data_IF_166374928079
#
_entry.id   IF_166374928079
#
_cell.length_a   1.000
_cell.length_b   1.000
_cell.length_c   1.000
_cell.angle_alpha   90.00
_cell.angle_beta   90.00
_cell.angle_gamma   90.00
#
_symmetry.space_group_name_H-M   'P 1'
#
loop_
_entity.id
_entity.type
_entity.pdbx_description
1 polymer ?
#
# COMPACT_ATOMS: atom_id res chain seq x y z
N UNK A 1 24.92 27.18 12.29
CA UNK A 1 23.95 26.04 11.48
C UNK A 1 24.89 25.72 10.30
N UNK A 2 25.15 24.70 10.20
CA UNK A 2 26.10 24.06 9.46
C UNK A 2 25.29 23.79 8.15
N UNK A 3 25.67 24.31 6.73
CA UNK A 3 25.24 24.12 5.33
C UNK A 3 25.38 22.74 5.20
N UNK A 4 24.22 22.27 5.03
CA UNK A 4 24.22 20.60 4.44
C UNK A 4 24.12 20.79 2.66
N UNK A 5 25.06 19.91 2.46
CA UNK A 5 25.56 19.82 0.88
C UNK A 5 24.54 18.65 0.31
N UNK A 6 24.03 18.54 -0.93
CA UNK A 6 23.53 17.77 -1.55
C UNK A 6 24.20 16.03 -1.61
N UNK A 7 25.83 16.19 -1.59
CA UNK A 7 26.50 15.00 -1.30
C UNK A 7 25.95 14.43 0.42
N UNK A 8 25.53 15.18 1.29
CA UNK A 8 25.01 14.64 2.37
C UNK A 8 23.67 13.60 2.26
N UNK A 9 22.87 13.94 1.43
CA UNK A 9 21.80 13.65 1.11
C UNK A 9 21.93 11.92 0.62
N UNK A 10 23.01 11.35 -0.14
CA UNK A 10 23.18 10.07 0.17
C UNK A 10 23.74 9.15 0.95
N UNK A 11 24.28 9.85 1.87
CA UNK A 11 24.71 9.09 3.51
C UNK A 11 23.60 9.21 4.36
N UNK A 12 22.74 10.28 4.36
CA UNK A 12 21.77 10.77 5.52
C UNK A 12 20.54 10.06 4.71
N UNK A 13 19.19 9.71 5.60
CA UNK A 13 18.29 9.25 5.76
C UNK A 13 17.20 10.39 6.42
N UNK A 14 16.98 11.39 5.06
CA UNK A 14 15.99 11.61 5.63
C UNK A 14 14.43 11.53 5.51
N UNK A 15 13.62 11.04 6.18
CA UNK A 15 12.23 11.12 5.88
C UNK A 15 11.67 12.08 6.89
N UNK A 16 10.30 12.55 6.07
CA UNK A 16 9.44 13.42 7.16
C UNK A 16 8.08 12.79 7.72
N UNK A 17 8.08 13.13 8.73
CA UNK A 17 7.51 12.18 9.65
C UNK A 17 6.53 13.57 9.79
N UNK A 18 5.05 13.00 9.26
CA UNK A 18 4.12 14.01 9.22
C UNK A 18 3.17 13.75 10.48
N UNK A 19 4.21 13.87 11.65
CA UNK A 19 3.04 13.63 13.17
C UNK A 19 2.45 15.33 12.55
N UNK A 20 1.24 15.02 12.39
CA UNK A 20 -0.13 15.89 12.61
C UNK A 20 -0.25 16.76 13.77
N UNK A 21 0.69 16.77 14.78
CA UNK A 21 1.00 17.71 16.25
C UNK A 21 2.17 18.31 15.90
N UNK A 22 2.67 20.00 15.28
CA UNK A 22 3.56 20.58 15.77
C UNK A 22 4.48 20.58 14.43
N UNK A 23 4.16 21.85 13.49
CA UNK A 23 5.27 22.47 13.54
C UNK A 23 5.97 23.17 14.31
N UNK A 24 6.99 22.47 14.95
CA UNK A 24 7.99 23.02 15.51
C UNK A 24 9.37 22.72 15.16
N UNK A 25 10.02 23.90 15.10
CA UNK A 25 11.51 23.54 15.03
C UNK A 25 11.90 22.85 15.88
N UNK A 26 12.32 21.23 15.55
CA UNK A 26 12.72 19.70 16.35
C UNK A 26 14.85 20.59 16.59
N UNK A 27 14.94 21.13 17.19
CA UNK A 27 16.59 21.21 18.24
C UNK A 27 16.66 19.60 17.87
N UNK A 28 17.52 18.48 17.73
CA UNK A 28 18.12 17.94 17.97
C UNK A 28 17.80 17.21 19.18
N UNK A 29 16.60 16.34 19.26
CA UNK A 29 16.14 15.23 19.73
C UNK A 29 16.45 13.90 19.34
N UNK A 30 17.26 12.95 19.30
CA UNK A 30 17.00 11.54 18.61
C UNK A 30 15.41 11.16 19.11
N UNK A 31 14.04 11.64 18.31
CA UNK A 31 13.45 10.35 18.18
C UNK A 31 13.85 9.30 18.69
N UNK A 32 13.02 8.45 19.93
CA UNK A 32 13.30 7.11 19.92
C UNK A 32 13.06 6.41 18.98
N UNK A 33 14.00 5.83 18.41
CA UNK A 33 14.05 4.46 17.23
C UNK A 33 12.56 3.45 17.39
N UNK A 34 12.01 2.79 16.69
CA UNK A 34 12.43 1.96 15.60
C UNK A 34 11.40 1.43 14.93
N UNK A 35 10.18 1.92 14.79
CA UNK A 35 8.62 1.02 14.07
C UNK A 35 8.45 1.18 12.83
N UNK A 36 9.35 2.87 11.68
CA UNK A 36 8.94 2.88 10.46
C UNK A 36 10.00 2.51 9.96
N UNK A 37 9.92 1.83 9.12
CA UNK A 37 11.05 0.96 8.65
C UNK A 37 10.50 1.41 6.82
N UNK A 38 12.49 2.04 5.65
CA UNK A 38 11.67 2.20 4.84
C UNK A 38 12.60 1.34 3.67
N UNK A 39 12.01 0.84 3.01
CA UNK A 39 12.95 0.32 1.90
C UNK A 39 12.89 0.11 0.51
N UNK A 40 14.38 0.43 -0.72
CA UNK A 40 14.04 0.56 -1.94
C UNK A 40 14.79 -0.17 -1.99
N UNK A 41 14.47 -0.88 -3.62
CA UNK A 41 15.16 -1.41 -4.46
C UNK A 41 14.68 -1.05 -5.87
N UNK A 42 15.82 -0.65 -7.18
CA UNK A 42 15.37 -0.29 -8.56
C UNK A 42 13.89 -0.73 -9.04
N UNK A 43 12.85 -0.17 -9.05
CA UNK A 43 11.35 -0.05 -9.25
C UNK A 43 10.69 -0.83 -8.37
N UNK A 44 10.78 -0.49 -6.91
CA UNK A 44 9.99 -1.07 -5.96
C UNK A 44 10.25 -0.21 -4.59
N UNK A 45 9.52 0.20 -4.20
CA UNK A 45 9.74 1.39 -2.80
C UNK A 45 8.65 0.09 -1.78
N UNK A 46 9.03 0.04 -0.65
CA UNK A 46 8.04 -0.73 0.44
C UNK A 46 8.00 0.39 1.60
N UNK A 47 7.31 1.39 2.69
CA UNK A 47 7.14 1.38 3.55
C UNK A 47 6.33 0.97 4.72
N UNK A 48 7.26 0.34 6.14
CA UNK A 48 6.57 -0.24 6.94
C UNK A 48 6.31 0.62 7.94
N UNK A 49 4.88 0.91 8.68
CA UNK A 49 4.89 1.57 10.05
C UNK A 49 3.83 0.76 10.85
N UNK A 50 3.87 1.20 11.94
CA UNK A 50 2.88 0.30 13.13
C UNK A 50 1.33 0.43 12.90
N UNK A 51 0.88 0.90 11.88
CA UNK A 51 -0.35 1.66 11.38
C UNK A 51 -0.74 0.88 9.63
N UNK A 52 0.30 0.84 9.40
CA UNK A 52 0.43 0.69 8.06
C UNK A 52 1.45 0.46 6.98
N UNK A 53 1.22 -0.46 5.96
CA UNK A 53 2.57 -0.98 5.13
C UNK A 53 2.02 -0.31 3.69
N UNK A 54 3.06 0.15 3.06
CA UNK A 54 2.98 0.67 1.32
C UNK A 54 3.87 0.30 0.60
N UNK A 55 3.18 -0.83 -0.42
CA UNK A 55 4.23 -1.34 -1.38
C UNK A 55 3.92 -0.48 -2.48
N UNK A 56 5.00 -0.23 -3.48
CA UNK A 56 5.23 -0.08 -4.76
C UNK A 56 5.83 -0.17 -5.80
N UNK A 57 5.49 -0.75 -6.87
CA UNK A 57 6.43 -1.32 -7.67
C UNK A 57 6.08 -2.73 -8.44
N UNK A 58 7.20 -3.45 -8.94
CA UNK A 58 7.16 -4.02 -9.86
C UNK A 58 7.22 -6.25 -9.71
N UNK A 59 6.64 -6.86 -9.69
CA UNK A 59 6.69 -8.32 -9.20
C UNK A 59 8.07 -8.64 -8.92
N UNK A 60 8.18 -9.94 -7.83
CA UNK A 60 9.46 -10.09 -7.37
C UNK A 60 10.06 -10.96 -6.54
N UNK A 61 10.98 -10.82 -5.79
CA UNK A 61 10.85 -11.37 -4.13
C UNK A 61 10.79 -10.51 -3.15
N UNK A 62 10.00 -11.30 -2.64
CA UNK A 62 9.59 -9.98 -1.12
C UNK A 62 10.56 -9.13 -0.54
N UNK A 63 10.57 -8.07 -0.38
CA UNK A 63 11.31 -6.77 0.09
C UNK A 63 11.38 -6.75 1.81
N UNK A 64 9.85 -7.21 2.23
CA UNK A 64 9.67 -7.01 3.25
C UNK A 64 7.95 -6.78 3.58
N UNK A 65 7.45 -6.54 4.99
CA UNK A 65 6.19 -5.95 4.86
C UNK A 65 4.95 -7.27 4.33
N UNK A 66 5.19 -8.65 4.29
CA UNK A 66 4.49 -9.53 3.86
C UNK A 66 3.63 -9.28 2.61
N UNK A 67 4.34 -8.80 1.52
CA UNK A 67 3.65 -8.77 0.36
C UNK A 67 4.64 -9.42 -0.78
N UNK A 68 3.48 -10.70 -1.74
CA UNK A 68 4.60 -10.90 -2.72
C UNK A 68 3.39 -10.34 -4.11
N UNK A 69 3.79 -9.64 -4.81
CA UNK A 69 2.75 -9.28 -5.87
C UNK A 69 3.35 -10.43 -7.28
N UNK A 70 2.42 -10.71 -8.37
CA UNK A 70 1.85 -12.03 -9.05
C UNK A 70 2.17 -11.35 -10.43
N UNK A 71 1.13 -10.24 -10.39
CA UNK A 71 0.73 -9.47 -11.46
C UNK A 71 -0.13 -8.10 -10.82
N UNK A 72 -0.16 -6.85 -11.64
CA UNK A 72 0.61 -6.78 -13.14
C UNK A 72 1.68 -6.79 -12.54
N UNK A 73 2.65 -5.92 -13.77
CA UNK A 73 3.86 -5.41 -13.65
C UNK A 73 4.40 -4.77 -13.10
N UNK A 74 3.16 -3.51 -12.55
CA UNK A 74 3.43 -2.50 -11.37
C UNK A 74 2.35 -2.31 -10.83
N UNK A 75 1.98 -2.76 -9.53
CA UNK A 75 0.97 -2.40 -8.17
C UNK A 75 1.77 -1.28 -7.78
N UNK A 76 0.42 -0.73 -6.88
CA UNK A 76 0.43 -0.31 -5.26
C UNK A 76 -0.03 -0.98 -4.64
N UNK A 77 -0.16 -1.40 -3.27
CA UNK A 77 -0.88 -2.14 -2.69
C UNK A 77 -0.69 -0.99 -1.37
N UNK A 78 -1.52 -1.22 -0.29
CA UNK A 78 -1.41 -0.83 1.27
C UNK A 78 -2.17 -1.16 2.05
N UNK A 79 -1.86 -1.78 2.97
CA UNK A 79 -2.55 -2.47 4.53
C UNK A 79 -2.40 -1.16 5.50
N UNK A 80 -3.48 -0.63 5.50
CA UNK A 80 -3.85 0.22 7.26
C UNK A 80 -4.92 -0.20 7.81
N UNK A 81 -4.43 -0.23 9.16
CA UNK A 81 -5.27 -0.36 9.56
C UNK A 81 -6.31 0.94 10.54
N UNK A 82 -7.56 0.13 10.29
CA UNK A 82 -8.59 1.40 10.44
C UNK A 82 -8.80 1.71 11.94
N UNK A 83 -8.80 1.02 13.04
CA UNK A 83 -9.12 1.62 14.44
C UNK A 83 -8.08 2.37 15.43
N UNK A 84 -6.98 2.69 14.24
CA UNK A 84 -6.02 3.35 15.28
C UNK A 84 -5.17 2.97 16.04
N UNK A 85 -4.72 1.65 15.81
CA UNK A 85 -4.13 0.57 16.54
C UNK A 85 -2.86 0.15 15.58
N UNK A 86 -1.78 -0.15 16.15
CA UNK A 86 -0.91 -1.21 15.27
C UNK A 86 -1.49 -2.47 14.59
N UNK A 87 -0.83 -2.83 13.15
CA UNK A 87 -1.34 -3.70 12.42
C UNK A 87 -1.77 -4.97 13.14
N UNK A 88 -0.46 -5.33 13.83
CA UNK A 88 -0.82 -6.56 14.78
C UNK A 88 -1.56 -6.72 16.16
N UNK A 89 -2.26 -5.64 16.28
CA UNK A 89 -3.24 -5.14 17.31
C UNK A 89 -4.65 -4.84 16.34
N UNK A 90 -4.66 -4.80 15.28
CA UNK A 90 -5.74 -3.85 15.21
C UNK A 90 -6.81 -5.28 14.46
N UNK A 91 -8.36 -4.73 14.77
CA UNK A 91 -9.34 -5.71 14.70
C UNK A 91 -9.67 -5.45 13.17
N UNK A 92 -9.71 -4.29 12.76
CA UNK A 92 -9.93 -4.27 10.93
C UNK A 92 -8.91 -3.07 10.22
N UNK A 93 -8.74 -3.91 9.20
CA UNK A 93 -7.64 -3.61 8.54
C UNK A 93 -8.27 -3.61 6.92
N UNK A 94 -7.45 -2.42 5.97
CA UNK A 94 -8.23 -2.41 4.60
C UNK A 94 -7.29 -2.50 3.82
N UNK A 95 -6.83 -3.62 3.05
CA UNK A 95 -6.02 -3.42 2.05
C UNK A 95 -6.67 -2.81 0.76
N UNK A 96 -6.00 -2.12 0.28
CA UNK A 96 -6.14 -1.79 -1.13
C UNK A 96 -4.98 -2.04 -1.95
N UNK A 97 -5.64 -2.50 -3.34
CA UNK A 97 -4.49 -2.63 -4.20
C UNK A 97 -4.99 -2.32 -5.66
N UNK A 98 -4.24 -1.91 -6.58
CA UNK A 98 -4.56 -1.41 -8.30
C UNK A 98 -3.04 -1.57 -8.45
N UNK A 99 -3.36 -1.56 -10.16
CA UNK A 99 -2.16 -1.82 -10.89
C UNK A 99 -2.50 -0.19 -11.37
N UNK A 100 -2.08 -0.30 -13.16
CA UNK A 100 -2.57 1.04 -13.49
C UNK A 100 -4.37 1.49 -13.53
N UNK A 101 -4.68 2.41 -13.47
CA UNK A 101 -6.53 3.28 -13.44
C UNK A 101 -5.85 4.32 -14.52
N UNK A 102 -7.08 3.81 -15.16
CA UNK A 102 -7.34 5.37 -16.37
C UNK A 102 -8.88 5.28 -16.86
N UNK A 103 -9.38 6.43 -17.04
CA UNK A 103 -10.85 6.24 -17.68
C UNK A 103 -10.97 5.50 -18.99
N UNK A 104 -12.76 5.16 -18.99
CA UNK A 104 -12.59 4.25 -19.93
C UNK A 104 -12.52 5.45 -21.69
N UNK A 105 -11.36 5.05 -22.50
CA UNK A 105 -11.38 5.63 -23.69
C UNK A 105 -10.48 6.50 -23.25
N UNK A 106 -9.48 6.74 -22.14
CA UNK A 106 -8.71 7.69 -22.26
C UNK A 106 -7.64 7.55 -23.06
N UNK A 107 -6.80 8.72 -23.72
CA UNK A 107 -5.49 8.74 -24.55
C UNK A 107 -4.64 9.54 -24.15
N UNK A 108 -3.76 9.20 -23.94
CA UNK A 108 -1.98 9.55 -23.84
C UNK A 108 -1.65 10.40 -25.51
N UNK A 109 -1.21 11.04 -25.10
CA UNK A 109 -0.34 11.60 -26.31
C UNK A 109 0.32 10.80 -27.03
N UNK A 110 1.14 10.34 -28.44
CA UNK A 110 2.45 9.75 -28.46
C UNK A 110 3.36 9.65 -28.07
N UNK A 111 3.94 10.57 -27.19
CA UNK A 111 5.38 10.72 -26.20
C UNK A 111 4.85 10.55 -24.81
N UNK A 112 3.37 10.29 -24.38
CA UNK A 112 2.70 9.41 -23.10
C UNK A 112 3.36 10.90 -22.12
N UNK A 113 3.15 11.70 -22.33
CA UNK A 113 3.32 13.08 -20.99
C UNK A 113 2.27 13.93 -20.96
N UNK A 114 0.89 13.88 -22.07
CA UNK A 114 -0.13 14.30 -21.60
C UNK A 114 -1.29 13.66 -22.35
N UNK A 115 -2.56 13.79 -21.92
CA UNK A 115 -3.62 13.35 -22.29
C UNK A 115 -4.66 14.35 -22.98
N UNK A 116 -4.15 16.09 -23.07
CA UNK A 116 -5.05 16.39 -23.35
C UNK A 116 -6.40 17.19 -23.11
N UNK A 117 -7.18 17.08 -24.32
CA UNK A 117 -8.79 17.47 -23.78
C UNK A 117 -9.36 15.39 -23.64
N UNK A 118 -8.55 13.76 -23.99
CA UNK A 118 -8.97 13.55 -24.00
C UNK A 118 -9.04 12.24 -23.03
N UNK A 119 -9.29 13.03 -21.82
CA UNK A 119 -9.56 12.58 -20.38
C UNK A 119 -10.43 11.06 -20.56
N UNK A 120 -11.16 10.49 -21.12
CA UNK A 120 -12.27 9.30 -21.40
C UNK A 120 -13.81 10.01 -20.37
N UNK A 121 -13.74 8.46 -20.01
CA UNK A 121 -15.00 8.49 -19.81
C UNK A 121 -15.42 8.13 -18.56
N UNK A 122 -15.80 7.84 -17.68
CA UNK A 122 -16.66 7.47 -16.51
C UNK A 122 -17.03 5.88 -17.01
N UNK A 123 -16.89 4.75 -16.57
CA UNK A 123 -16.22 4.49 -15.10
C UNK A 123 -15.17 4.36 -15.74
N UNK A 124 -14.10 4.90 -14.47
CA UNK A 124 -12.31 4.33 -14.17
C UNK A 124 -12.32 2.92 -14.30
N UNK A 125 -11.36 2.33 -15.25
CA UNK A 125 -10.98 1.29 -15.59
C UNK A 125 -9.57 1.14 -14.72
N UNK A 126 -9.42 -0.31 -13.41
CA UNK A 126 -8.92 -0.41 -12.79
C UNK A 126 -7.89 -1.89 -13.27
N UNK A 127 -6.53 -2.02 -13.54
CA UNK A 127 -5.68 -3.14 -13.70
C UNK A 127 -5.87 -3.66 -12.47
N UNK A 128 -6.32 -5.00 -12.46
CA UNK A 128 -6.76 -5.96 -11.22
C UNK A 128 -5.26 -6.78 -10.56
N UNK A 129 -5.14 -6.41 -9.91
CA UNK A 129 -3.96 -7.25 -8.56
C UNK A 129 -4.47 -8.36 -8.51
N UNK A 130 -2.82 -8.97 -8.64
CA UNK A 130 -3.25 -10.63 -8.48
C UNK A 130 -1.39 -10.57 -7.25
N UNK A 131 -2.00 -10.97 -5.82
CA UNK A 131 -0.76 -10.92 -4.81
C UNK A 131 -1.67 -11.69 -3.28
N UNK A 132 -0.29 -12.00 -2.76
CA UNK A 132 -0.16 -12.89 -1.50
C UNK A 132 0.24 -11.41 -0.55
N UNK A 133 -0.72 -11.32 0.31
CA UNK A 133 -0.68 -10.29 1.56
C UNK A 133 -0.55 -11.61 2.86
N UNK A 134 0.53 -11.49 3.82
CA UNK A 134 0.66 -11.71 4.57
C UNK A 134 -0.23 -10.78 6.09
N UNK A 135 -0.56 -11.57 6.93
CA UNK A 135 -1.64 -10.79 8.06
C UNK A 135 -1.31 -11.55 9.05
N UNK A 136 -1.50 -10.62 10.07
CA UNK A 136 -1.45 -11.43 11.24
C UNK A 136 -2.11 -12.13 11.90
N UNK A 137 -1.21 -13.44 12.56
CA UNK A 137 -1.79 -14.45 12.49
C UNK A 137 -3.27 -14.56 13.54
N UNK A 138 -4.74 -15.06 12.51
CA UNK A 138 -5.83 -14.74 13.09
C UNK A 138 -7.12 -15.43 12.43
N UNK A 139 -8.28 -15.37 13.07
CA UNK A 139 -9.91 -15.71 12.46
C UNK A 139 -10.22 -14.62 11.79
N UNK A 140 -9.32 -13.98 10.52
CA UNK A 140 -10.43 -13.02 9.97
C UNK A 140 -11.41 -13.39 8.77
N UNK A 141 -12.43 -12.38 9.15
CA UNK A 141 -13.23 -12.43 8.22
C UNK A 141 -12.32 -11.30 7.31
N UNK A 142 -12.60 -11.79 5.92
CA UNK A 142 -12.70 -10.69 5.00
C UNK A 142 -13.98 -10.50 3.37
N UNK A 143 -13.82 -9.17 4.03
CA UNK A 143 -15.15 -8.64 2.52
C UNK A 143 -14.07 -8.07 1.19
N UNK A 144 -14.39 -8.33 -0.03
CA UNK A 144 -14.41 -7.92 -0.93
C UNK A 144 -14.92 -6.08 -1.24
N UNK A 145 -14.55 -5.09 -1.50
CA UNK A 145 -15.65 -4.16 -1.63
C UNK A 145 -16.15 -3.85 -2.70
N UNK A 146 -17.12 -3.42 -3.36
CA UNK A 146 -17.97 -2.30 -4.73
C UNK A 146 -16.90 -1.09 -4.96
N UNK A 147 -17.26 -0.59 -6.07
CA UNK A 147 -17.03 0.97 -5.76
C UNK A 147 -17.68 1.36 -5.08
N UNK A 148 -19.08 1.11 -4.74
CA UNK A 148 -19.50 1.93 -3.58
C UNK A 148 -19.36 2.20 -2.06
N UNK A 149 -18.33 0.65 -1.89
CA UNK A 149 -17.40 0.50 -0.86
C UNK A 149 -18.62 -0.27 0.27
N UNK A 150 -19.49 -0.91 -0.10
CA UNK A 150 -20.22 -1.51 -0.14
C UNK A 150 -19.90 -3.38 -0.01
N UNK A 151 -19.55 -4.24 0.62
CA UNK A 151 -19.40 -5.67 0.86
C UNK A 151 -20.11 -6.31 -0.41
N UNK A 152 -19.36 -6.97 -1.45
CA UNK A 152 -19.53 -7.72 -2.59
C UNK A 152 -19.09 -9.00 -2.58
N UNK A 153 -18.40 -9.46 -2.01
CA UNK A 153 -18.10 -11.09 -1.56
C UNK A 153 -17.28 -11.19 -0.59
N UNK A 154 -17.59 -12.55 -0.28
CA UNK A 154 -16.49 -12.81 0.72
C UNK A 154 -15.23 -13.47 0.17
N UNK A 155 -14.47 -13.13 1.13
CA UNK A 155 -12.83 -13.74 0.24
C UNK A 155 -12.39 -14.55 1.60
N UNK A 156 -11.69 -15.65 1.25
CA UNK A 156 -11.33 -16.82 2.28
C UNK A 156 -9.76 -16.16 2.35
N UNK A 157 -9.59 -16.26 3.31
CA UNK A 157 -8.08 -16.10 4.23
C UNK A 157 -7.90 -17.45 5.03
N UNK A 158 -6.46 -18.07 4.35
CA UNK A 158 -5.61 -19.07 4.69
C UNK A 158 -5.14 -18.88 5.92
N UNK A 159 -5.41 -19.40 6.80
CA UNK A 159 -3.98 -19.60 8.11
C UNK A 159 -2.85 -20.58 7.80
N UNK A 160 -2.52 -19.80 7.99
CA UNK A 160 -0.36 -19.96 8.05
C UNK A 160 0.21 -20.35 9.45
N UNK A 161 0.30 -21.18 10.13
CA UNK A 161 1.08 -21.00 11.09
C UNK A 161 0.95 -19.76 11.95
N UNK A 162 2.51 -19.22 11.92
CA UNK A 162 2.65 -17.47 12.03
C UNK A 162 1.64 -16.62 11.17
N UNK A 163 1.02 -16.75 10.68
CA UNK A 163 0.42 -15.51 9.77
C UNK A 163 -0.85 -16.38 9.46
N UNK A 164 -1.91 -14.95 9.17
CA UNK A 164 -2.74 -15.15 7.94
C UNK A 164 -2.07 -14.94 6.68
N UNK A 165 -3.11 -15.82 5.21
CA UNK A 165 -2.72 -15.50 3.97
C UNK A 165 -3.74 -15.02 3.50
N UNK A 166 -4.18 -13.58 2.84
CA UNK A 166 -5.11 -13.36 1.76
C UNK A 166 -4.55 -13.87 0.71
N UNK A 167 -5.26 -13.99 -0.50
CA UNK A 167 -4.70 -14.23 -2.11
C UNK A 167 -5.96 -12.53 -2.37
N UNK A 168 -4.90 -11.73 -3.34
CA UNK A 168 -6.11 -10.99 -4.32
C UNK A 168 -6.11 -11.56 -5.48
N UNK A 169 -6.86 -11.10 -6.01
CA UNK A 169 -7.27 -11.96 -7.34
C UNK A 169 -8.42 -10.82 -7.74
N UNK A 170 -8.69 -11.19 -9.38
CA UNK A 170 -9.32 -10.28 -9.83
C UNK A 170 -10.53 -10.80 -10.27
N UNK A 171 -10.65 -12.30 -10.25
CA UNK A 171 -12.58 -12.40 -9.61
C UNK A 171 -12.85 -11.88 -8.91
N UNK A 172 -12.72 -11.26 -7.78
CA UNK A 172 -13.44 -10.10 -7.19
C UNK A 172 -13.94 -9.12 -7.42
N UNK A 173 -13.43 -8.27 -8.46
CA UNK A 173 -13.56 -7.15 -9.15
C UNK A 173 -13.64 -6.12 -8.69
N UNK A 174 -12.28 -6.03 -7.27
CA UNK A 174 -12.51 -5.21 -6.52
C UNK A 174 -10.99 -4.66 -6.60
N UNK A 175 -10.74 -3.44 -5.73
CA UNK A 175 -9.03 -2.86 -5.34
C UNK A 175 -9.32 -2.89 -4.03
N UNK A 176 -10.55 -3.11 -2.67
CA UNK A 176 -10.45 -3.14 -2.27
C UNK A 176 -10.89 -4.56 -0.86
N UNK A 177 -9.95 -4.77 0.14
CA UNK A 177 -10.50 -5.71 0.88
C UNK A 177 -10.41 -5.27 2.40
N UNK A 178 -11.99 -5.53 2.62
CA UNK A 178 -11.86 -5.55 4.50
C UNK A 178 -11.90 -6.27 5.04
N UNK A 179 -10.99 -6.19 6.03
CA UNK A 179 -10.40 -7.64 7.04
C UNK A 179 -11.07 -6.91 8.62
N UNK A 180 -11.77 -7.93 9.33
CA UNK A 180 -12.32 -7.81 10.39
C UNK A 180 -11.86 -8.93 10.96
N UNK A 181 -11.29 -8.54 12.65
CA UNK A 181 -11.71 -9.85 13.58
C UNK A 181 -12.18 -10.15 15.17
N UNK A 182 -12.48 -10.66 15.51
CA UNK A 182 -13.26 -10.27 16.89
C UNK A 182 -12.37 -10.02 18.07
#
# INVERSE_FOLDING_TARGET
>A
MKKMDWKDLYTHRLYITLDGNRLARAASQPASDDDTTIAWTPGRFLAVGRGGIVFTGRPGKEIGGGIVLRSPDFASITITAMDGKDLALSKRILVSACGRCENTDMVFSKNRRSVGKNWGLSPVQIEPVTADVSLPPDDWRCQALGPDCLPSADVSVAKKGNFSLLQLSPQYKTMWYLLTRK
#
